data_IF_528567386334
#
_entry.id   IF_528567386334
#
_cell.length_a   1.000
_cell.length_b   1.000
_cell.length_c   1.000
_cell.angle_alpha   90.00
_cell.angle_beta   90.00
_cell.angle_gamma   90.00
#
_symmetry.space_group_name_H-M   'P 1'
#
loop_
_entity.id
_entity.type
_entity.pdbx_description
1 polymer ?
#
# COMPACT_ATOMS: atom_id res chain seq x y z
N UNK A 1 -34.76 21.25 37.70
CA UNK A 1 -34.52 21.51 36.46
C UNK A 1 -33.07 21.31 36.49
N UNK A 2 -32.66 20.21 35.93
CA UNK A 2 -30.89 19.51 36.35
C UNK A 2 -30.33 19.23 34.39
N UNK A 3 -29.55 19.61 34.46
CA UNK A 3 -28.73 19.54 33.24
C UNK A 3 -28.46 17.89 32.85
N UNK A 4 -29.22 17.82 31.24
CA UNK A 4 -29.16 16.99 30.49
C UNK A 4 -27.49 17.19 29.45
N UNK A 5 -26.65 16.03 30.29
CA UNK A 5 -25.48 15.85 29.66
C UNK A 5 -25.75 15.53 27.93
N UNK A 6 -25.43 16.08 27.10
CA UNK A 6 -25.16 15.98 25.86
C UNK A 6 -23.66 14.93 25.80
N UNK A 7 -24.05 13.49 26.08
CA UNK A 7 -23.23 13.09 25.71
C UNK A 7 -23.34 12.71 24.02
N UNK A 8 -21.84 13.73 23.93
CA UNK A 8 -21.36 13.62 22.14
C UNK A 8 -21.56 11.98 21.33
N UNK A 9 -22.42 11.95 20.87
CA UNK A 9 -22.90 10.75 19.82
C UNK A 9 -20.84 10.62 19.47
N UNK A 10 -20.55 9.07 19.99
CA UNK A 10 -19.09 8.95 19.55
C UNK A 10 -19.32 8.20 18.33
N UNK A 11 -18.51 8.91 17.15
CA UNK A 11 -18.58 7.96 15.82
C UNK A 11 -17.98 6.20 16.21
N UNK A 12 -19.19 5.56 15.68
CA UNK A 12 -19.06 4.24 15.89
C UNK A 12 -17.51 3.37 14.79
N UNK A 13 -16.80 3.21 15.84
CA UNK A 13 -15.45 2.22 15.45
C UNK A 13 -16.16 0.96 14.95
N UNK A 14 -15.17 0.56 14.63
CA UNK A 14 -15.39 -1.37 14.03
C UNK A 14 -15.40 -2.20 15.32
N UNK A 15 -15.41 -1.65 16.35
CA UNK A 15 -15.79 -2.35 17.90
C UNK A 15 -16.64 -1.71 19.15
N UNK A 16 -17.06 -0.55 18.25
CA UNK A 16 -18.64 -0.04 18.97
C UNK A 16 -19.35 -0.94 19.53
N UNK A 17 -19.85 -1.86 19.18
CA UNK A 17 -20.78 -2.81 19.63
C UNK A 17 -20.23 -3.78 21.01
N UNK A 18 -19.07 -3.56 21.16
CA UNK A 18 -18.08 -4.31 21.43
C UNK A 18 -18.06 -3.70 23.44
N UNK A 19 -17.81 -2.44 23.09
CA UNK A 19 -17.68 -1.25 23.69
C UNK A 19 -19.15 -0.84 24.68
N UNK A 20 -20.24 -1.09 23.53
CA UNK A 20 -21.32 -0.96 23.85
C UNK A 20 -21.85 -1.64 25.24
N UNK A 21 -21.61 -3.37 25.08
CA UNK A 21 -21.35 -3.70 25.94
C UNK A 21 -21.02 -3.72 27.79
N UNK A 22 -20.39 -2.61 27.43
CA UNK A 22 -19.67 -2.21 28.69
C UNK A 22 -19.51 -0.53 29.10
N UNK A 23 -20.36 0.06 28.79
CA UNK A 23 -20.69 1.51 28.52
C UNK A 23 -21.37 1.32 30.06
N UNK A 24 -22.73 0.73 29.88
CA UNK A 24 -23.74 -0.11 30.96
C UNK A 24 -23.07 -0.19 32.63
N UNK A 25 -21.84 -0.56 32.60
CA UNK A 25 -21.13 -1.03 33.70
C UNK A 25 -20.75 0.44 34.81
N UNK A 26 -21.87 0.43 35.85
CA UNK A 26 -21.53 1.39 36.90
C UNK A 26 -20.24 1.40 37.44
N UNK A 27 -19.22 0.06 37.59
CA UNK A 27 -18.02 -0.16 38.14
C UNK A 27 -16.80 0.08 36.81
N UNK A 28 -15.59 0.54 36.97
CA UNK A 28 -14.87 0.45 36.68
C UNK A 28 -14.52 -1.17 36.15
N UNK A 29 -14.19 -1.80 35.11
CA UNK A 29 -13.78 -3.30 34.74
C UNK A 29 -12.38 -3.38 35.32
N UNK A 30 -11.51 -4.52 36.06
CA UNK A 30 -10.91 -4.58 36.53
C UNK A 30 -9.61 -4.90 35.87
N UNK A 31 -8.36 -4.44 36.20
CA UNK A 31 -7.49 -3.68 35.28
C UNK A 31 -6.72 -5.04 34.62
N UNK A 32 -6.45 -6.11 35.21
CA UNK A 32 -6.37 -7.54 34.81
C UNK A 32 -7.40 -8.47 33.12
N UNK A 33 -8.62 -7.76 33.34
CA UNK A 33 -9.89 -8.25 32.77
C UNK A 33 -9.31 -7.09 30.81
N UNK A 34 -9.20 -5.79 31.72
CA UNK A 34 -9.02 -5.11 30.31
C UNK A 34 -7.61 -5.27 29.78
N UNK A 35 -6.60 -5.68 30.43
CA UNK A 35 -5.48 -6.09 29.61
C UNK A 35 -5.49 -7.34 29.25
N UNK A 36 -6.15 -8.50 29.48
CA UNK A 36 -6.40 -9.39 28.95
C UNK A 36 -7.23 -9.37 27.75
N UNK A 37 -8.67 -9.15 27.21
CA UNK A 37 -9.01 -8.06 26.43
C UNK A 37 -8.47 -7.40 25.62
N UNK A 38 -7.90 -6.46 25.72
CA UNK A 38 -6.81 -6.07 24.87
C UNK A 38 -5.43 -6.55 24.26
N UNK A 39 -4.92 -7.70 24.87
CA UNK A 39 -4.14 -8.55 24.34
C UNK A 39 -5.05 -9.28 23.37
N UNK A 40 -5.63 -9.90 23.56
CA UNK A 40 -6.49 -10.75 22.45
C UNK A 40 -7.53 -10.14 21.34
N UNK A 41 -7.23 -8.75 21.54
CA UNK A 41 -7.79 -8.04 20.48
C UNK A 41 -6.50 -8.36 19.43
N UNK A 42 -5.72 -7.30 20.55
CA UNK A 42 -3.98 -7.36 19.31
C UNK A 42 -3.92 -8.33 19.01
N UNK A 43 -4.17 -9.48 19.59
CA UNK A 43 -3.63 -11.40 18.74
C UNK A 43 -4.55 -11.39 17.60
N UNK A 44 -5.71 -11.13 17.92
CA UNK A 44 -6.49 -11.51 16.74
C UNK A 44 -6.25 -10.47 15.68
N UNK A 45 -5.78 -9.27 15.89
CA UNK A 45 -5.66 -8.03 14.58
C UNK A 45 -4.62 -8.55 13.63
N UNK A 46 -3.17 -8.75 15.01
CA UNK A 46 -1.91 -9.39 14.27
C UNK A 46 -2.26 -10.63 13.17
N UNK A 47 -2.69 -11.43 13.42
CA UNK A 47 -3.65 -12.58 13.12
C UNK A 47 -3.94 -12.12 11.44
N UNK A 48 -5.12 -11.39 11.52
CA UNK A 48 -5.84 -10.96 10.52
C UNK A 48 -4.88 -10.38 9.46
N UNK A 49 -4.05 -9.55 10.20
CA UNK A 49 -3.29 -8.06 9.38
C UNK A 49 -2.27 -9.23 8.55
N UNK A 50 -1.94 -10.18 9.32
CA UNK A 50 -0.91 -11.56 8.70
C UNK A 50 -1.18 -12.02 7.01
N UNK A 51 -2.57 -12.68 7.75
CA UNK A 51 -3.34 -12.92 6.38
C UNK A 51 -3.72 -12.00 5.55
N UNK A 52 -3.91 -10.88 5.37
CA UNK A 52 -4.22 -10.09 4.42
C UNK A 52 -3.11 -9.62 3.59
N UNK A 53 -2.12 -9.57 4.60
CA UNK A 53 -0.31 -9.16 3.47
C UNK A 53 0.12 -10.72 3.21
N UNK A 54 -0.28 -11.83 3.56
CA UNK A 54 0.13 -12.53 2.97
C UNK A 54 -0.62 -13.11 1.14
N UNK A 55 -2.11 -12.75 1.34
CA UNK A 55 -3.05 -12.46 0.66
C UNK A 55 -2.60 -11.34 -0.92
N UNK A 56 -2.19 -10.32 -0.53
CA UNK A 56 -1.60 -9.49 -1.00
C UNK A 56 -0.25 -10.27 -1.51
N UNK A 57 0.71 -10.96 -0.99
CA UNK A 57 2.03 -11.34 -1.79
C UNK A 57 1.76 -12.14 -2.30
N UNK A 58 0.56 -13.19 -2.19
CA UNK A 58 0.01 -14.02 -3.30
C UNK A 58 -0.30 -13.08 -4.70
N UNK A 59 -1.21 -12.18 -4.23
CA UNK A 59 -1.51 -11.27 -5.61
C UNK A 59 -0.27 -10.70 -6.51
N UNK A 60 0.65 -10.30 -5.43
CA UNK A 60 1.88 -10.11 -6.29
C UNK A 60 2.48 -11.03 -7.36
N UNK A 61 2.52 -12.31 -6.63
CA UNK A 61 3.40 -13.44 -7.36
C UNK A 61 2.62 -13.93 -8.55
N UNK A 62 0.87 -13.79 -8.46
CA UNK A 62 0.29 -13.97 -9.48
C UNK A 62 0.77 -12.96 -10.54
N UNK A 63 0.57 -12.01 -10.14
CA UNK A 63 0.96 -10.55 -11.20
C UNK A 63 2.20 -10.71 -12.08
N UNK A 64 3.32 -11.38 -11.16
CA UNK A 64 4.78 -11.49 -11.86
C UNK A 64 4.73 -12.99 -12.91
N UNK A 65 4.03 -14.19 -12.23
CA UNK A 65 3.63 -14.92 -13.27
C UNK A 65 3.30 -14.66 -14.47
N UNK A 66 1.84 -13.73 -14.31
CA UNK A 66 1.20 -13.33 -15.62
C UNK A 66 1.89 -12.15 -16.37
N UNK A 67 3.49 -11.76 -16.34
CA UNK A 67 4.12 -11.26 -17.00
C UNK A 67 4.83 -11.60 -17.51
N UNK A 68 5.22 -12.94 -16.77
CA UNK A 68 6.40 -14.04 -17.47
C UNK A 68 5.73 -14.72 -18.22
N UNK A 69 4.54 -14.99 -18.32
CA UNK A 69 3.69 -16.03 -19.38
C UNK A 69 3.93 -15.73 -20.78
N UNK A 70 3.58 -14.38 -21.33
CA UNK A 70 4.13 -14.27 -22.88
C UNK A 70 5.05 -14.03 -23.43
N UNK A 71 6.60 -14.33 -22.86
CA UNK A 71 7.70 -14.28 -22.82
C UNK A 71 8.37 -15.55 -23.46
N UNK A 72 8.18 -16.86 -23.38
CA UNK A 72 8.21 -18.18 -24.28
C UNK A 72 7.68 -17.94 -25.68
N UNK A 73 6.11 -17.31 -25.98
CA UNK A 73 5.46 -16.71 -27.19
C UNK A 73 5.96 -15.81 -27.63
N UNK A 74 6.72 -15.01 -27.41
CA UNK A 74 7.52 -14.20 -27.81
C UNK A 74 8.90 -14.79 -28.48
N UNK A 75 9.66 -15.38 -28.08
CA UNK A 75 10.79 -15.83 -28.39
C UNK A 75 10.67 -17.03 -29.12
N UNK A 76 9.71 -17.66 -29.49
CA UNK A 76 9.23 -18.67 -30.07
C UNK A 76 8.72 -18.39 -31.33
N UNK A 77 8.39 -17.26 -31.72
CA UNK A 77 7.39 -16.60 -32.87
C UNK A 77 6.22 -16.45 -32.87
N UNK A 78 5.65 -17.31 -31.63
CA UNK A 78 4.23 -17.67 -31.89
C UNK A 78 3.52 -16.55 -31.33
N UNK A 79 3.85 -15.52 -30.97
CA UNK A 79 3.16 -14.77 -30.27
C UNK A 79 2.31 -13.30 -30.82
N UNK A 80 0.45 -13.42 -31.02
CA UNK A 80 -0.06 -13.09 -32.60
C UNK A 80 0.90 -11.20 -32.38
N UNK A 81 1.23 -11.01 -31.95
CA UNK A 81 1.47 -9.75 -31.44
C UNK A 81 3.05 -9.36 -32.05
N UNK A 82 4.24 -10.70 -32.51
CA UNK A 82 4.89 -10.00 -32.51
C UNK A 82 5.59 -9.81 -33.72
N UNK A 83 6.28 -8.26 -33.87
CA UNK A 83 6.65 -8.14 -34.59
C UNK A 83 7.97 -8.76 -35.50
N UNK A 84 8.74 -9.38 -35.74
CA UNK A 84 9.53 -10.74 -36.13
C UNK A 84 9.00 -10.76 -37.02
N UNK A 85 7.65 -11.58 -37.18
CA UNK A 85 6.70 -12.28 -38.09
C UNK A 85 6.49 -10.80 -39.07
N UNK A 86 6.11 -9.95 -38.97
CA UNK A 86 5.60 -8.71 -40.01
C UNK A 86 6.78 -8.18 -40.80
N UNK A 87 8.61 -8.35 -40.75
CA UNK A 87 9.74 -8.24 -41.22
C UNK A 87 10.09 -9.20 -41.89
N UNK A 88 9.72 -10.61 -41.49
CA UNK A 88 10.39 -11.97 -41.87
C UNK A 88 9.00 -12.56 -43.02
N UNK A 89 7.65 -12.32 -43.34
CA UNK A 89 6.70 -12.57 -43.68
C UNK A 89 7.14 -12.28 -45.45
N UNK A 90 7.51 -12.63 -46.26
CA UNK A 90 7.94 -12.74 -47.74
C UNK A 90 6.56 -11.96 -48.32
N UNK A 91 6.64 -10.45 -48.23
CA UNK A 91 6.03 -9.81 -49.64
C UNK A 91 4.51 -9.71 -50.24
N UNK A 92 3.82 -10.51 -49.35
CA UNK A 92 2.32 -11.03 -50.22
C UNK A 92 1.71 -10.45 -48.68
N UNK A 93 1.59 -10.00 -47.73
CA UNK A 93 0.62 -10.00 -46.55
C UNK A 93 0.39 -8.58 -46.60
N UNK A 94 -1.08 -7.77 -48.10
CA UNK A 94 -0.98 -6.66 -47.67
C UNK A 94 -1.58 -6.01 -46.05
N UNK A 95 -0.48 -5.45 -45.16
CA UNK A 95 -0.87 -4.31 -44.20
C UNK A 95 -2.25 -4.29 -43.57
N UNK A 96 -3.26 -4.53 -42.87
CA UNK A 96 -4.34 -4.08 -42.53
C UNK A 96 -3.96 -3.03 -41.30
N UNK A 97 -5.11 -2.20 -40.83
CA UNK A 97 -4.97 -1.16 -40.01
C UNK A 97 -4.75 -1.81 -38.85
N UNK A 98 -5.46 -3.24 -38.56
CA UNK A 98 -4.78 -4.11 -37.30
C UNK A 98 -3.23 -4.19 -37.17
N UNK A 99 -2.94 -3.77 -38.08
CA UNK A 99 -0.99 -4.24 -38.16
C UNK A 99 -0.32 -3.11 -37.93
N UNK A 100 -1.11 -2.05 -37.76
CA UNK A 100 -0.58 -0.87 -37.64
C UNK A 100 -0.63 -0.48 -35.82
N UNK A 101 -1.64 -1.00 -35.08
CA UNK A 101 -2.02 -1.28 -33.88
C UNK A 101 -1.23 -2.10 -32.82
N UNK A 102 -0.55 -3.32 -33.85
CA UNK A 102 0.12 -4.05 -32.68
C UNK A 102 0.73 -3.67 -32.55
N UNK A 103 0.96 -3.20 -31.04
CA UNK A 103 2.35 -3.01 -30.14
C UNK A 103 2.07 -4.00 -28.50
N UNK A 104 3.06 -4.47 -28.49
CA UNK A 104 4.10 -4.11 -28.06
C UNK A 104 4.89 -4.97 -28.61
N UNK A 105 6.37 -4.74 -29.76
CA UNK A 105 6.95 -5.34 -30.03
C UNK A 105 8.08 -5.77 -28.41
N UNK A 106 8.19 -7.00 -28.85
CA UNK A 106 9.39 -7.54 -27.84
C UNK A 106 10.40 -6.91 -26.83
N UNK A 107 11.05 -5.81 -27.53
CA UNK A 107 11.62 -5.02 -26.24
C UNK A 107 11.08 -4.28 -26.16
N UNK A 108 10.16 -3.77 -26.82
CA UNK A 108 8.94 -2.57 -25.50
C UNK A 108 8.40 -3.40 -24.45
N UNK A 109 8.03 -4.29 -24.66
CA UNK A 109 7.52 -5.46 -23.16
C UNK A 109 8.52 -6.02 -22.37
N UNK A 110 9.48 -6.28 -23.34
CA UNK A 110 11.20 -6.31 -21.75
C UNK A 110 11.09 -5.17 -20.66
N UNK A 111 11.17 -3.70 -21.79
CA UNK A 111 11.48 -2.80 -20.65
C UNK A 111 10.33 -2.65 -19.71
N UNK A 112 8.60 -2.63 -20.58
CA UNK A 112 7.80 -2.25 -19.39
C UNK A 112 7.83 -3.44 -18.34
N UNK A 113 7.80 -4.60 -18.95
CA UNK A 113 8.43 -5.24 -17.29
C UNK A 113 9.23 -5.58 -16.74
N UNK A 114 10.43 -4.89 -17.53
CA UNK A 114 11.82 -4.43 -16.18
C UNK A 114 11.49 -3.03 -15.13
N UNK A 115 10.41 -2.21 -15.46
CA UNK A 115 9.82 -1.27 -14.71
C UNK A 115 8.74 -1.79 -13.87
N UNK A 116 7.61 -1.86 -14.20
CA UNK A 116 6.32 -2.43 -13.50
C UNK A 116 6.90 -3.67 -12.78
N UNK A 117 7.79 -4.35 -13.24
CA UNK A 117 7.68 -5.89 -12.72
C UNK A 117 9.08 -5.32 -11.16
N UNK A 118 10.41 -4.20 -11.58
CA UNK A 118 10.66 -3.78 -10.74
C UNK A 118 9.94 -2.91 -9.53
N UNK A 119 8.87 -2.07 -10.31
CA UNK A 119 8.15 -1.67 -8.65
C UNK A 119 7.51 -2.51 -8.02
N UNK A 120 6.93 -3.77 -8.62
CA UNK A 120 6.11 -5.01 -8.04
C UNK A 120 7.05 -5.64 -7.35
N UNK A 121 8.05 -5.94 -7.42
CA UNK A 121 9.10 -6.54 -6.43
C UNK A 121 9.31 -5.62 -5.69
N UNK A 122 9.66 -4.59 -5.58
CA UNK A 122 9.80 -3.54 -4.80
C UNK A 122 8.61 -3.54 -3.21
N UNK A 123 7.47 -3.39 -3.96
CA UNK A 123 6.12 -3.40 -3.49
C UNK A 123 6.44 -5.40 -2.53
N UNK A 124 6.91 -6.03 -3.23
CA UNK A 124 6.80 -7.18 -2.81
C UNK A 124 7.54 -7.58 -1.39
N UNK A 125 9.12 -6.82 -1.83
CA UNK A 125 10.33 -6.49 -0.70
C UNK A 125 9.22 -6.13 0.92
N UNK A 126 8.64 -5.37 0.66
CA UNK A 126 8.16 -3.94 1.50
C UNK A 126 7.09 -4.94 2.24
N UNK A 127 6.40 -5.95 1.72
CA UNK A 127 5.31 -6.58 2.37
C UNK A 127 6.27 -7.65 2.95
N UNK A 128 6.83 -8.39 2.49
CA UNK A 128 7.64 -9.34 3.62
C UNK A 128 8.50 -8.79 4.71
N UNK A 129 9.41 -7.19 4.36
CA UNK A 129 9.60 -6.62 5.84
C UNK A 129 8.41 -6.21 6.90
N UNK A 130 6.74 -6.13 5.85
CA UNK A 130 5.80 -5.92 7.10
C UNK A 130 5.64 -7.22 7.92
N UNK A 131 5.61 -8.14 7.19
CA UNK A 131 5.53 -8.95 7.74
C UNK A 131 6.70 -10.07 8.65
N UNK A 132 7.90 -9.27 8.92
CA UNK A 132 8.89 -9.89 9.66
C UNK A 132 9.23 -10.84 8.84
N UNK A 133 9.48 -10.97 7.67
CA UNK A 133 10.26 -11.88 7.13
C UNK A 133 11.65 -11.54 7.16
N UNK A 134 12.80 -10.85 8.05
CA UNK A 134 13.89 -10.34 7.14
C UNK A 134 14.69 -11.51 7.24
N UNK A 135 14.75 -12.62 7.54
CA UNK A 135 15.79 -14.06 6.98
C UNK A 135 15.45 -14.22 5.60
N UNK A 136 14.26 -14.14 5.14
CA UNK A 136 14.23 -14.19 3.51
C UNK A 136 14.16 -13.28 2.62
N UNK A 137 14.31 -12.22 3.34
CA UNK A 137 14.71 -10.65 2.54
C UNK A 137 15.86 -10.29 2.37
N UNK A 138 16.56 -10.15 3.30
CA UNK A 138 17.94 -10.95 3.71
C UNK A 138 18.50 -11.57 2.65
N UNK A 139 18.36 -12.84 1.91
CA UNK A 139 18.63 -13.74 1.14
C UNK A 139 18.20 -13.04 -0.48
N UNK A 140 17.04 -12.75 -0.54
CA UNK A 140 16.96 -12.29 -1.53
C UNK A 140 17.49 -10.91 -2.03
N UNK A 141 17.50 -10.12 -0.97
CA UNK A 141 18.34 -8.38 -1.38
C UNK A 141 19.81 -8.57 -0.96
N UNK A 142 20.44 -10.06 -0.93
CA UNK A 142 21.81 -9.69 -0.09
C UNK A 142 22.51 -9.10 0.75
N UNK A 143 21.45 -8.17 1.52
CA UNK A 143 21.60 -7.21 2.83
C UNK A 143 21.34 -7.45 3.92
N UNK A 144 22.24 -7.17 4.59
CA UNK A 144 21.77 -7.63 6.22
C UNK A 144 20.05 -6.42 6.46
N UNK A 145 19.62 -7.14 7.58
CA UNK A 145 18.27 -6.40 7.69
C UNK A 145 18.78 -4.89 8.38
N UNK A 146 19.67 -4.69 8.99
CA UNK A 146 19.86 -3.32 9.33
C UNK A 146 19.99 -2.07 8.17
N UNK A 147 20.05 -2.92 6.64
CA UNK A 147 20.20 -1.45 6.08
C UNK A 147 18.67 -0.87 5.64
N UNK A 148 17.90 -1.54 5.59
CA UNK A 148 16.34 -1.19 5.27
C UNK A 148 16.07 -0.35 7.10
N UNK A 149 16.57 -0.91 7.99
CA UNK A 149 16.12 -0.42 9.61
C UNK A 149 16.77 1.06 9.69
N UNK A 150 17.78 1.36 8.56
CA UNK A 150 18.84 2.65 8.80
C UNK A 150 18.02 3.98 8.93
N UNK A 151 17.08 3.92 7.69
CA UNK A 151 16.12 5.30 7.60
C UNK A 151 15.00 4.36 7.56
N UNK A 152 13.54 5.99 8.10
CA UNK A 152 12.05 5.30 8.24
C UNK A 152 11.20 4.75 7.06
N UNK A 153 11.98 4.92 6.06
CA UNK A 153 11.02 4.98 4.81
C UNK A 153 11.18 3.21 4.56
N UNK A 154 11.42 2.14 5.37
CA UNK A 154 11.42 0.65 5.29
C UNK A 154 12.50 0.38 4.29
N UNK A 155 12.16 -0.25 3.32
CA UNK A 155 12.64 -1.28 2.52
C UNK A 155 13.14 -0.05 1.02
N UNK A 156 12.63 0.88 1.20
CA UNK A 156 12.58 2.32 -0.13
C UNK A 156 14.59 2.55 -0.64
N UNK A 157 14.81 2.33 -1.73
CA UNK A 157 15.78 2.64 -2.15
C UNK A 157 16.64 3.75 -1.59
N UNK A 158 17.72 3.82 -1.52
CA UNK A 158 18.64 4.83 -1.16
C UNK A 158 18.51 6.09 -2.15
N UNK A 159 18.37 5.64 -3.21
CA UNK A 159 17.86 7.09 -3.71
C UNK A 159 16.46 8.05 -3.98
N UNK A 160 15.70 7.19 -3.66
CA UNK A 160 14.61 7.70 -3.25
C UNK A 160 14.30 8.08 -1.68
N UNK A 161 15.11 7.56 -0.89
CA UNK A 161 15.13 8.40 0.41
C UNK A 161 15.26 10.06 0.87
N UNK A 162 16.05 10.92 -0.11
CA UNK A 162 16.17 11.92 -0.13
C UNK A 162 14.61 12.79 -0.43
N UNK A 163 14.27 12.10 -1.68
CA UNK A 163 12.92 13.10 -2.07
C UNK A 163 11.71 12.39 -1.22
N UNK A 164 11.49 11.07 -0.59
CA UNK A 164 10.39 10.93 0.48
C UNK A 164 10.98 11.52 1.72
N UNK A 165 11.91 11.95 2.41
CA UNK A 165 12.25 12.69 3.32
C UNK A 165 11.89 14.36 2.97
N UNK A 166 11.76 14.83 2.08
CA UNK A 166 11.55 16.65 1.41
C UNK A 166 10.05 16.09 1.21
N UNK A 167 9.31 15.06 0.79
CA UNK A 167 8.00 15.24 0.96
C UNK A 167 7.39 15.38 1.91
N UNK A 168 8.12 14.45 3.26
CA UNK A 168 7.21 13.90 4.48
C UNK A 168 7.35 15.28 4.96
N UNK A 169 8.27 16.26 5.35
CA UNK A 169 8.75 17.46 5.94
C UNK A 169 8.04 18.41 5.03
N UNK A 170 7.89 18.58 4.20
CA UNK A 170 6.67 19.39 3.41
C UNK A 170 5.29 19.07 3.62
N UNK A 171 4.61 18.26 3.23
CA UNK A 171 3.94 17.51 3.51
C UNK A 171 3.21 17.26 5.60
N UNK A 172 3.96 16.94 6.14
CA UNK A 172 4.05 16.82 7.35
C UNK A 172 3.21 18.42 8.45
N UNK A 173 2.67 17.97 9.59
CA UNK A 173 2.52 19.32 9.93
C UNK A 173 3.06 20.01 10.55
N UNK A 174 3.26 21.29 9.63
CA UNK A 174 3.86 22.57 10.59
C UNK A 174 3.76 23.03 11.80
N UNK A 175 4.49 22.08 12.56
CA UNK A 175 4.54 22.76 14.16
C UNK A 175 4.62 23.87 13.69
N UNK A 176 3.59 24.91 13.93
CA UNK A 176 3.93 26.58 14.14
C UNK A 176 4.34 26.53 15.55
N UNK A 177 6.02 27.04 15.20
CA UNK A 177 6.55 27.19 17.17
C UNK A 177 5.97 28.37 17.64
N UNK A 178 5.14 29.19 17.24
CA UNK A 178 4.40 30.58 18.48
C UNK A 178 2.69 30.19 17.81
N UNK A 179 2.26 28.82 17.67
CA UNK A 179 0.67 29.02 18.05
C UNK A 179 0.18 27.66 19.11
N UNK A 180 -0.73 28.46 20.26
CA UNK A 180 -0.93 27.63 21.08
C UNK A 180 -1.06 26.05 20.97
N UNK A 181 -0.94 24.86 21.61
CA UNK A 181 -1.45 23.49 20.88
C UNK A 181 -2.73 23.28 21.09
N UNK A 182 -3.01 24.26 21.35
CA UNK A 182 -4.81 23.91 21.64
C UNK A 182 -5.12 24.42 20.06
N UNK A 183 -4.49 25.62 19.33
CA UNK A 183 -5.21 25.80 17.87
C UNK A 183 -4.77 24.99 16.85
N UNK A 184 -5.04 23.74 16.84
CA UNK A 184 -5.67 22.57 15.60
C UNK A 184 -6.33 22.96 14.96
N UNK A 185 -5.65 23.54 13.80
CA UNK A 185 -6.39 23.95 12.32
C UNK A 185 -7.86 22.60 12.20
N UNK A 186 -8.76 23.05 12.11
CA UNK A 186 -9.55 22.00 11.40
C UNK A 186 -9.90 21.52 9.84
N UNK A 187 -8.63 20.19 9.91
CA UNK A 187 -9.03 19.60 9.31
C UNK A 187 -9.76 18.94 9.17
N UNK A 188 -10.52 19.22 7.24
CA UNK A 188 -11.74 18.39 7.22
C UNK A 188 -11.50 16.85 7.47
N UNK A 189 -12.06 15.88 7.84
CA UNK A 189 -11.93 14.50 8.04
C UNK A 189 -11.54 13.47 7.06
N UNK A 190 -11.19 14.07 6.36
CA UNK A 190 -10.98 13.59 4.83
C UNK A 190 -9.23 14.35 4.36
N UNK A 191 -9.22 15.01 4.73
CA UNK A 191 -8.33 15.46 4.38
C UNK A 191 -7.07 14.93 5.57
N UNK A 192 -7.67 14.66 6.64
CA UNK A 192 -7.12 14.42 7.81
C UNK A 192 -6.46 13.02 7.85
N UNK A 193 -7.13 12.05 6.77
CA UNK A 193 -6.82 10.45 6.82
C UNK A 193 -5.98 10.59 5.67
N UNK A 194 -5.76 11.53 4.45
CA UNK A 194 -4.94 11.64 3.61
C UNK A 194 -3.47 12.06 4.17
N UNK A 195 -3.49 13.04 5.12
CA UNK A 195 -2.22 13.26 5.78
C UNK A 195 -1.99 12.53 6.68
N UNK A 196 -2.78 11.70 7.28
CA UNK A 196 -1.85 10.66 8.26
C UNK A 196 -1.00 9.76 7.68
N UNK A 197 -1.79 9.31 6.03
CA UNK A 197 -1.24 8.27 5.49
C UNK A 197 0.63 8.56 4.71
N UNK A 198 0.20 10.26 4.40
CA UNK A 198 1.70 10.90 3.90
C UNK A 198 2.37 11.40 4.73
N UNK A 199 2.27 11.31 6.52
CA UNK A 199 3.12 11.75 7.43
C UNK A 199 3.70 10.37 7.79
N UNK A 200 3.26 8.97 7.59
CA UNK A 200 3.90 7.69 7.59
C UNK A 200 5.33 7.47 6.99
N UNK A 201 5.90 7.42 6.83
CA UNK A 201 7.36 7.21 6.23
C UNK A 201 7.23 5.50 4.89
N UNK A 202 6.20 4.58 5.90
CA UNK A 202 6.01 3.44 5.11
C UNK A 202 4.91 3.50 3.78
N UNK A 203 3.64 4.61 4.69
CA UNK A 203 2.74 4.67 3.73
C UNK A 203 2.84 5.65 2.74
N UNK A 204 3.69 6.62 2.97
CA UNK A 204 4.51 7.67 1.71
C UNK A 204 5.38 6.63 0.67
N UNK A 205 5.91 5.61 1.20
CA UNK A 205 6.84 4.70 0.06
C UNK A 205 5.85 4.40 -0.94
N UNK A 206 4.90 3.32 -0.14
CA UNK A 206 4.10 2.90 -0.84
C UNK A 206 3.38 3.70 -1.91
N UNK A 207 2.93 4.99 -1.53
CA UNK A 207 2.28 6.08 -2.25
C UNK A 207 3.24 5.98 -3.47
N UNK A 208 4.35 6.63 -3.08
CA UNK A 208 5.57 6.73 -4.16
C UNK A 208 5.68 5.37 -5.46
N UNK A 209 5.22 4.24 -4.61
CA UNK A 209 5.47 2.84 -5.74
C UNK A 209 4.20 3.08 -6.30
N UNK A 210 2.85 3.59 -6.00
CA UNK A 210 1.85 3.94 -6.86
C UNK A 210 1.19 4.77 -8.16
N UNK A 211 2.40 5.85 -7.57
CA UNK A 211 2.13 7.08 -8.22
C UNK A 211 3.21 6.64 -9.68
N UNK A 212 4.14 6.12 -9.28
CA UNK A 212 4.78 5.75 -10.28
C UNK A 212 3.98 4.74 -11.01
N UNK A 213 3.99 3.92 -10.67
CA UNK A 213 3.38 2.73 -11.23
C UNK A 213 1.78 2.97 -12.39
N UNK A 214 0.98 4.49 -12.01
CA UNK A 214 -0.08 4.50 -12.44
C UNK A 214 0.09 5.03 -13.79
N UNK A 215 0.85 5.77 -13.88
CA UNK A 215 0.95 6.44 -15.56
C UNK A 215 1.43 5.35 -16.56
N UNK A 216 2.42 4.64 -16.56
CA UNK A 216 2.87 3.80 -16.99
C UNK A 216 1.88 2.93 -17.59
N UNK A 217 0.95 2.43 -17.43
CA UNK A 217 -0.04 1.51 -18.70
C UNK A 217 -0.08 2.17 -19.97
N UNK A 218 -0.53 3.43 -19.46
CA UNK A 218 -0.89 4.46 -20.30
C UNK A 218 -0.30 5.24 -21.29
N UNK A 219 1.27 5.22 -20.60
CA UNK A 219 2.17 6.02 -21.70
C UNK A 219 2.55 4.87 -22.72
N UNK A 220 2.23 3.67 -22.23
CA UNK A 220 2.70 2.16 -23.59
C UNK A 220 1.45 2.49 -24.53
N UNK A 221 0.16 2.71 -24.58
CA UNK A 221 -0.71 2.34 -25.31
C UNK A 221 -1.36 3.87 -25.78
N UNK A 222 -0.94 4.33 -26.84
CA UNK A 222 -2.12 5.83 -26.84
C UNK A 222 -3.08 5.22 -27.06
N UNK A 223 -3.90 6.16 -27.35
CA UNK A 223 -5.82 6.21 -27.51
C UNK A 223 -6.09 4.72 -27.98
N UNK A 224 -5.52 3.80 -28.78
CA UNK A 224 -5.86 3.25 -29.61
C UNK A 224 -6.06 1.20 -29.85
N UNK A 225 -5.10 1.00 -28.22
CA UNK A 225 -4.86 -0.41 -27.66
C UNK A 225 -5.17 -0.34 -26.36
N UNK A 226 -6.39 0.40 -25.57
CA UNK A 226 -7.04 -0.49 -24.33
C UNK A 226 -6.57 -1.36 -23.83
N UNK A 227 -6.72 -2.34 -24.60
CA UNK A 227 -7.06 -4.09 -24.30
C UNK A 227 -5.22 -4.63 -23.54
N UNK A 228 -4.30 -4.14 -24.09
CA UNK A 228 -2.89 -4.48 -24.07
C UNK A 228 -2.50 -3.35 -22.68
N UNK A 229 -3.39 -1.84 -22.69
CA UNK A 229 -2.93 -0.93 -21.46
C UNK A 229 -3.87 -2.11 -20.41
N UNK A 230 -4.89 -2.65 -20.75
CA UNK A 230 -5.66 -2.86 -19.33
C UNK A 230 -4.31 -4.08 -18.92
N UNK A 231 -3.75 -4.63 -19.23
CA UNK A 231 -2.78 -6.36 -18.90
C UNK A 231 -1.26 -4.92 -17.71
N UNK A 232 -1.00 -4.05 -18.23
CA UNK A 232 -0.02 -3.55 -17.75
C UNK A 232 -0.97 -2.40 -16.36
N UNK A 233 -2.00 -2.41 -16.76
CA UNK A 233 -2.82 -1.82 -15.04
C UNK A 233 -2.73 -3.22 -14.47
N UNK A 234 -2.76 -4.03 -14.13
CA UNK A 234 -2.66 -4.75 -13.05
C UNK A 234 -1.36 -4.44 -11.51
N UNK A 235 -0.20 -4.11 -12.52
CA UNK A 235 0.54 -3.05 -11.12
C UNK A 235 0.19 -2.52 -10.18
N UNK A 236 -0.40 -1.37 -10.79
CA UNK A 236 -1.32 -0.36 -10.33
C UNK A 236 -1.96 -0.50 -9.58
N UNK A 237 -2.89 -1.72 -9.47
CA UNK A 237 -4.17 -2.21 -8.99
C UNK A 237 -3.85 -2.91 -8.29
N UNK A 238 -2.67 -3.77 -7.51
CA UNK A 238 -2.27 -4.42 -6.73
C UNK A 238 -1.53 -4.00 -5.98
N UNK A 239 -0.48 -2.76 -5.87
CA UNK A 239 -0.49 -1.54 -5.74
C UNK A 239 -1.31 -0.89 -4.53
N UNK A 240 -2.07 -0.50 -5.74
CA UNK A 240 -3.05 0.04 -4.75
C UNK A 240 -4.31 -0.62 -4.04
N UNK A 241 -4.33 -1.69 -3.97
CA UNK A 241 -4.72 -2.59 -3.18
C UNK A 241 -4.18 -2.66 -1.76
N UNK A 242 -3.11 -3.01 -2.08
CA UNK A 242 -1.76 -2.91 -0.85
C UNK A 242 -1.81 -1.91 0.13
N UNK A 243 -1.36 -0.43 -0.82
CA UNK A 243 -1.58 0.70 0.00
C UNK A 243 -2.77 1.15 0.63
N UNK A 244 -4.39 0.86 0.26
CA UNK A 244 -5.57 0.77 0.98
C UNK A 244 -5.66 -0.28 1.74
N UNK A 245 -5.01 -1.83 1.73
CA UNK A 245 -5.15 -2.54 2.62
C UNK A 245 -4.04 -1.87 4.37
N UNK A 246 -2.90 -1.89 3.75
CA UNK A 246 -1.65 -0.97 4.80
C UNK A 246 -2.85 0.28 5.50
N UNK A 247 -3.24 1.29 4.66
CA UNK A 247 -4.08 2.05 5.24
C UNK A 247 -5.12 1.62 6.35
N UNK A 248 -6.04 0.81 5.73
CA UNK A 248 -6.74 0.14 7.20
C UNK A 248 -6.29 -0.24 7.97
N UNK A 249 -5.67 -1.43 7.95
CA UNK A 249 -4.21 -1.78 8.89
C UNK A 249 -3.76 -0.71 10.06
N UNK A 250 -3.35 0.12 9.63
CA UNK A 250 -2.53 1.16 10.31
C UNK A 250 -4.06 2.26 11.06
N UNK A 251 -5.14 2.26 10.24
CA UNK A 251 -5.79 2.75 11.15
C UNK A 251 -6.63 2.08 12.19
N UNK A 252 -6.94 1.03 12.35
CA UNK A 252 -6.86 -0.26 12.93
C UNK A 252 -6.00 -0.18 14.46
N UNK A 253 -5.07 0.03 13.85
CA UNK A 253 -3.73 -0.16 15.03
C UNK A 253 -3.75 1.33 15.82
N UNK A 254 -3.85 2.27 15.03
CA UNK A 254 -3.77 3.38 15.81
C UNK A 254 -5.50 3.85 16.74
N UNK A 255 -6.44 3.33 16.32
CA UNK A 255 -7.29 3.02 17.34
C UNK A 255 -6.86 2.20 18.30
N UNK A 256 -6.67 1.10 18.17
CA UNK A 256 -6.48 -0.23 19.50
C UNK A 256 -5.21 1.03 20.38
N UNK A 257 -4.12 1.56 19.66
CA UNK A 257 -3.58 2.76 20.70
C UNK A 257 -3.91 3.96 21.55
N UNK A 258 -4.70 4.27 20.45
CA UNK A 258 -5.79 5.49 20.96
C UNK A 258 -6.79 4.61 22.32
N UNK A 259 -7.14 3.52 22.27
CA UNK A 259 -8.01 3.33 23.52
C UNK A 259 -6.68 2.39 24.77
N UNK A 260 -5.48 2.15 24.08
CA UNK A 260 -4.60 1.75 25.89
C UNK A 260 -4.01 3.03 26.03
N UNK A 261 -4.34 4.38 25.16
CA UNK A 261 -3.53 5.77 25.75
C UNK A 261 -4.99 5.90 26.87
N UNK A 262 -6.16 5.60 26.79
CA UNK A 262 -7.32 5.86 26.96
C UNK A 262 -7.45 5.62 28.76
N UNK A 263 -6.24 4.19 28.97
CA UNK A 263 -6.09 3.84 30.26
C UNK A 263 -5.46 4.87 31.01
N UNK A 264 -4.76 5.62 30.67
CA UNK A 264 -3.90 6.26 31.24
C UNK A 264 -4.34 7.75 31.91
N UNK A 265 -5.06 8.01 31.02
CA UNK A 265 -5.95 8.97 31.54
C UNK A 265 -6.89 9.47 32.36
N UNK A 266 -7.77 7.88 32.66
CA UNK A 266 -8.37 7.32 33.85
C UNK A 266 -7.80 7.30 35.10
N UNK A 267 -6.38 7.29 35.08
CA UNK A 267 -5.62 7.24 36.44
C UNK A 267 -5.25 8.37 37.10
N UNK A 268 -5.34 9.39 36.10
CA UNK A 268 -4.56 11.04 36.25
C UNK A 268 -5.92 11.86 36.58
N UNK A 269 -7.03 11.28 36.65
CA UNK A 269 -8.72 12.11 37.32
C UNK A 269 -8.63 11.90 38.38
#
# INVERSE_FOLDING_TARGET
MASTSKLQSRSKGLHSDTLDKYDDLHEPIPTEEQEKLLRELKASNDASNYIYRAALLFMVCLVFVLYLTPIPSYIDGTHPENHLTLFHHGVHVIGTEDHLTYLPAFPIYMIFFGIQGYLLYLAGIELLSLMGHDKILAKLTGRNPSAYRAHPFGTAPSYAVSILSDIRYSTGNKIKLNERADQVEATNSDSKALYDSLSNPRLLYLWFLFIGGCPLPLLIFGAGNFSNAGWFSFTPAVIGTLLASETWIRRSENQLLGLDGLKYDHKSA
#
